data_IF_693532772327
#
_entry.id   IF_693532772327
#
_cell.length_a   1.000
_cell.length_b   1.000
_cell.length_c   1.000
_cell.angle_alpha   90.00
_cell.angle_beta   90.00
_cell.angle_gamma   90.00
#
_symmetry.space_group_name_H-M   'P 1'
#
loop_
_entity.id
_entity.type
_entity.pdbx_description
1 polymer ?
#
# COMPACT_ATOMS: atom_id res chain seq x y z
N UNK A 1 9.78 -13.26 -12.35
CA UNK A 1 9.38 -12.61 -11.53
C UNK A 1 8.26 -12.26 -11.29
N UNK A 2 7.69 -12.47 -9.98
CA UNK A 2 5.86 -12.39 -9.81
C UNK A 2 5.86 -10.52 -9.55
N UNK A 3 4.67 -9.89 -9.50
CA UNK A 3 4.28 -8.80 -9.09
C UNK A 3 2.99 -8.72 -8.61
N UNK A 4 2.50 -7.78 -7.85
CA UNK A 4 1.07 -7.87 -7.95
C UNK A 4 0.68 -6.44 -8.66
N UNK A 5 -0.44 -6.57 -8.91
CA UNK A 5 -1.29 -5.26 -9.29
C UNK A 5 -2.41 -4.66 -8.59
N UNK A 6 -2.47 -3.88 -7.63
CA UNK A 6 -3.98 -3.43 -6.83
C UNK A 6 -4.45 -2.68 -7.36
N UNK A 7 -6.05 -2.33 -7.53
CA UNK A 7 -6.42 -1.07 -7.76
C UNK A 7 -7.07 -0.23 -6.74
N UNK A 8 -6.37 1.12 -7.18
CA UNK A 8 -6.85 2.13 -6.06
C UNK A 8 -7.67 2.70 -6.81
N UNK A 9 -7.85 4.13 -5.59
CA UNK A 9 -9.22 5.18 -6.51
C UNK A 9 -8.20 6.40 -6.42
N UNK A 10 -8.70 7.11 -6.94
CA UNK A 10 -8.20 8.54 -7.97
C UNK A 10 -8.33 9.23 -6.38
N UNK A 11 -8.58 9.47 -5.02
CA UNK A 11 -8.47 10.63 -4.17
C UNK A 11 -7.36 10.21 -3.49
N UNK A 12 -7.20 8.40 -2.82
CA UNK A 12 -6.54 7.66 -2.20
C UNK A 12 -5.12 7.97 -2.94
N UNK A 13 -5.13 7.99 -4.23
CA UNK A 13 -3.62 7.93 -5.03
C UNK A 13 -3.60 9.65 -5.13
N UNK A 14 -4.28 10.51 -5.43
CA UNK A 14 -3.80 12.28 -5.48
C UNK A 14 -3.66 12.54 -3.70
N UNK A 15 -4.11 11.95 -2.71
CA UNK A 15 -3.53 12.36 -1.80
C UNK A 15 -2.55 11.46 -1.07
N UNK A 16 -1.68 10.67 -1.25
CA UNK A 16 -0.40 10.03 -1.09
C UNK A 16 0.50 10.70 -2.39
N UNK A 17 -0.03 11.05 -3.57
CA UNK A 17 1.09 11.96 -4.30
C UNK A 17 1.13 13.07 -4.10
N UNK A 18 0.76 13.71 -3.18
CA UNK A 18 1.05 14.99 -2.69
C UNK A 18 1.54 14.78 -1.43
N UNK A 19 1.62 13.78 -0.84
CA UNK A 19 2.33 13.37 0.55
C UNK A 19 3.78 13.12 0.33
N UNK A 20 4.21 12.15 -0.39
CA UNK A 20 5.16 11.43 -0.58
C UNK A 20 5.54 10.86 0.18
N UNK A 21 5.19 9.96 1.23
CA UNK A 21 5.26 9.01 1.82
C UNK A 21 6.21 8.33 1.62
N UNK A 22 7.62 7.59 2.56
CA UNK A 22 8.12 6.75 1.97
C UNK A 22 7.79 5.22 2.33
N UNK A 23 6.76 4.82 2.92
CA UNK A 23 6.05 3.70 3.12
C UNK A 23 4.45 4.05 3.50
N UNK A 24 3.84 3.34 2.57
CA UNK A 24 2.35 3.16 3.08
C UNK A 24 1.80 1.67 3.35
N UNK A 25 0.96 1.67 3.81
CA UNK A 25 0.08 0.99 4.34
C UNK A 25 -1.48 0.56 3.49
N UNK A 26 -1.71 -0.49 3.17
CA UNK A 26 -2.72 -0.83 1.93
C UNK A 26 -3.92 -1.49 2.82
N UNK A 27 -4.98 -1.51 3.19
CA UNK A 27 -5.93 -2.24 3.64
C UNK A 27 -6.81 -2.94 2.93
N UNK A 28 -7.16 -4.32 3.54
CA UNK A 28 -8.35 -4.62 2.49
C UNK A 28 -9.42 -5.50 3.67
N UNK A 29 -10.42 -4.73 3.91
CA UNK A 29 -11.39 -5.23 4.09
C UNK A 29 -11.76 -6.84 4.24
N UNK A 30 -12.14 -8.00 5.55
CA UNK A 30 -12.50 -8.76 5.18
C UNK A 30 -11.85 -10.07 5.16
N UNK A 31 -10.37 -10.10 4.81
CA UNK A 31 -9.60 -10.69 4.91
C UNK A 31 -9.39 -11.60 5.93
N UNK A 32 -9.84 -12.91 5.67
CA UNK A 32 -9.41 -14.10 6.28
C UNK A 32 -8.00 -14.99 6.01
N UNK A 33 -7.44 -14.70 5.03
CA UNK A 33 -5.82 -15.34 4.25
C UNK A 33 -5.40 -14.75 4.70
N UNK A 34 -3.89 -14.70 5.00
CA UNK A 34 -2.55 -14.38 4.88
C UNK A 34 -2.57 -14.00 3.23
N UNK A 35 -1.79 -12.72 3.16
CA UNK A 35 -1.45 -12.25 1.63
C UNK A 35 -0.27 -13.06 1.08
N UNK A 36 -0.81 -13.65 0.40
CA UNK A 36 0.70 -14.88 0.20
C UNK A 36 0.78 -14.87 -1.81
N UNK A 37 0.41 -13.29 -2.59
CA UNK A 37 -0.01 -13.27 -3.61
C UNK A 37 1.57 -13.19 -4.57
N UNK A 38 2.61 -12.56 -3.64
CA UNK A 38 4.03 -12.27 -3.71
C UNK A 38 4.77 -12.00 -2.67
N UNK A 39 6.01 -12.67 -2.64
CA UNK A 39 7.57 -12.65 -1.45
C UNK A 39 7.36 -11.35 -0.62
N UNK A 40 8.04 -10.81 0.21
CA UNK A 40 8.92 -9.62 0.56
C UNK A 40 9.80 -9.09 -0.19
N UNK A 41 9.55 -7.91 -0.77
CA UNK A 41 11.00 -6.94 -2.07
C UNK A 41 10.26 -7.40 -3.15
N UNK A 42 9.51 -8.23 -3.39
CA UNK A 42 8.88 -7.67 -4.80
C UNK A 42 7.66 -7.10 -5.17
N UNK A 43 7.79 -6.44 -6.37
CA UNK A 43 7.36 -5.67 -7.40
C UNK A 43 5.44 -5.30 -6.66
N UNK A 44 5.22 -4.28 -5.48
CA UNK A 44 3.76 -4.19 -5.65
C UNK A 44 3.28 -2.76 -6.31
N UNK A 45 2.24 -3.11 -7.32
CA UNK A 45 1.84 -1.55 -8.42
C UNK A 45 0.84 -1.46 -8.14
N UNK A 46 0.18 -0.27 -8.67
CA UNK A 46 -1.42 0.23 -8.61
C UNK A 46 -1.36 1.04 -9.71
N UNK A 47 -2.51 0.54 -10.19
CA UNK A 47 -3.21 1.18 -11.52
C UNK A 47 -4.88 1.73 -10.66
N UNK A 48 -5.20 3.20 -11.32
CA UNK A 48 -6.48 3.36 -11.27
C UNK A 48 -7.86 2.28 -11.57
N UNK A 49 -8.89 3.09 -10.53
CA UNK A 49 -10.59 2.15 -11.50
C UNK A 49 -10.16 2.97 -12.76
N UNK A 50 -11.21 2.16 -13.70
CA UNK A 50 -11.87 2.35 -14.64
C UNK A 50 -12.74 3.89 -13.88
N UNK A 51 -12.87 5.34 -14.85
CA UNK A 51 -12.64 5.18 -16.12
C UNK A 51 -10.67 5.00 -16.94
N UNK A 52 -9.72 5.35 -15.84
CA UNK A 52 -8.41 5.96 -15.77
C UNK A 52 -7.86 5.23 -16.66
N UNK A 53 -8.08 3.69 -15.51
CA UNK A 53 -7.04 2.20 -15.91
C UNK A 53 -6.29 2.39 -16.12
N UNK A 54 -5.22 3.42 -15.87
CA UNK A 54 -3.61 3.52 -15.88
C UNK A 54 -3.01 3.05 -14.84
N UNK A 55 -1.52 2.79 -14.66
CA UNK A 55 -0.70 2.68 -13.66
C UNK A 55 -0.36 3.55 -13.79
N UNK A 56 -0.10 4.20 -11.81
CA UNK A 56 0.15 5.70 -11.45
C UNK A 56 1.46 5.28 -10.30
N UNK A 57 1.76 4.05 -9.72
CA UNK A 57 2.95 3.94 -9.37
C UNK A 57 2.71 2.49 -8.59
N UNK A 58 3.57 2.52 -8.17
CA UNK A 58 4.19 1.14 -7.21
C UNK A 58 5.33 1.34 -6.31
N UNK A 59 5.98 0.26 -5.76
CA UNK A 59 7.23 0.23 -4.92
C UNK A 59 7.00 -1.32 -4.23
N UNK A 60 7.60 -1.65 -3.25
CA UNK A 60 7.83 -2.97 -2.80
C UNK A 60 7.09 -3.54 -1.54
N UNK A 61 6.48 -4.92 -1.23
CA UNK A 61 6.30 -5.39 -0.67
C UNK A 61 6.82 -5.75 0.65
N UNK A 62 6.44 -5.41 1.50
CA UNK A 62 7.21 -5.69 2.94
C UNK A 62 6.77 -6.84 3.36
N UNK A 63 5.47 -6.49 3.82
CA UNK A 63 4.78 -7.99 4.83
C UNK A 63 3.00 -7.16 4.96
N UNK A 64 2.75 -8.73 5.23
CA UNK A 64 1.42 -8.84 5.49
C UNK A 64 0.99 -8.28 7.48
N UNK A 65 -0.18 -8.53 7.84
CA UNK A 65 -0.26 -8.23 9.31
C UNK A 65 -1.57 -8.32 9.42
N UNK A 66 -2.46 -9.16 10.26
CA UNK A 66 -3.92 -8.86 10.66
C UNK A 66 -4.06 -8.28 11.46
N UNK A 67 -4.45 -7.07 11.38
CA UNK A 67 -5.23 -6.20 13.04
C UNK A 67 -6.35 -6.04 13.11
N UNK A 68 -7.17 -6.19 14.47
CA UNK A 68 -8.38 -5.67 14.91
C UNK A 68 -8.64 -4.72 14.45
N UNK A 69 -10.50 -4.82 13.40
CA UNK A 69 -10.30 -3.84 12.85
C UNK A 69 -10.42 -1.89 13.90
N UNK A 70 -10.98 -1.95 15.25
CA UNK A 70 -10.52 -1.09 16.18
C UNK A 70 -9.42 -0.60 16.50
N UNK A 71 -8.39 -1.48 16.15
CA UNK A 71 -6.83 -0.78 16.03
C UNK A 71 -6.60 0.03 14.16
N UNK A 72 -7.18 -1.10 13.48
CA UNK A 72 -6.75 -0.06 12.22
C UNK A 72 -7.46 1.15 12.30
N UNK A 73 -8.56 1.35 12.86
CA UNK A 73 -9.08 2.69 12.41
C UNK A 73 -9.06 3.39 13.34
N UNK A 74 -8.25 3.09 14.33
CA UNK A 74 -7.26 4.36 15.41
C UNK A 74 -6.10 4.60 14.96
N UNK A 75 -5.34 3.65 14.32
CA UNK A 75 -4.14 4.15 13.89
C UNK A 75 -3.55 4.16 12.62
N UNK A 76 -4.47 4.34 11.69
CA UNK A 76 -4.33 4.27 10.20
C UNK A 76 -5.65 4.94 9.72
N UNK A 77 -6.86 5.32 10.06
CA UNK A 77 -8.14 6.38 9.77
C UNK A 77 -7.39 7.65 9.64
N UNK A 78 -6.25 8.24 10.60
CA UNK A 78 -5.99 9.28 10.91
C UNK A 78 -4.66 9.84 9.70
N UNK A 79 -4.02 8.98 9.23
CA UNK A 79 -3.00 9.04 8.68
C UNK A 79 -1.67 8.16 9.38
N UNK A 80 -1.15 6.78 8.49
CA UNK A 80 -0.27 5.78 9.02
C UNK A 80 1.07 6.72 8.95
N UNK A 81 1.74 6.59 10.40
CA UNK A 81 2.90 6.90 10.40
C UNK A 81 3.41 6.36 11.48
N UNK A 82 4.73 5.49 10.69
CA UNK A 82 5.65 5.11 12.00
C UNK A 82 7.26 5.07 10.87
N UNK A 83 8.14 6.03 11.54
CA UNK A 83 9.08 6.29 10.88
C UNK A 83 10.28 5.15 10.63
N UNK A 84 10.79 4.41 9.77
CA UNK A 84 12.17 4.28 9.80
C UNK A 84 13.09 4.98 8.40
N UNK A 85 14.28 4.87 8.56
CA UNK A 85 15.32 5.73 7.93
C UNK A 85 15.19 5.68 6.68
N UNK A 86 15.07 6.48 5.53
CA UNK A 86 15.75 7.00 4.27
C UNK A 86 16.01 6.04 3.14
N UNK A 87 15.21 5.70 2.19
CA UNK A 87 15.63 5.69 0.56
C UNK A 87 15.20 6.83 -0.30
N UNK A 88 16.22 6.98 -1.02
CA UNK A 88 15.75 7.98 -1.91
C UNK A 88 16.10 7.35 -3.32
N UNK A 89 14.73 8.36 -3.78
CA UNK A 89 14.66 8.08 -5.49
C UNK A 89 13.48 7.07 -5.57
N UNK A 90 12.17 7.56 -5.91
CA UNK A 90 10.72 6.90 -6.32
C UNK A 90 10.17 5.49 -6.20
N UNK A 91 11.00 4.90 -4.77
CA UNK A 91 10.51 3.75 -4.81
C UNK A 91 9.82 3.97 -3.30
N UNK A 92 8.47 3.57 -3.10
CA UNK A 92 7.65 3.39 -1.52
C UNK A 92 7.83 1.92 -1.40
N UNK A 93 7.63 2.09 -0.11
CA UNK A 93 7.74 0.48 0.65
C UNK A 93 6.23 0.25 0.85
N UNK A 94 5.67 -0.79 1.14
CA UNK A 94 3.87 -1.47 1.11
C UNK A 94 4.12 -2.21 2.23
N UNK A 95 3.11 -2.06 3.04
CA UNK A 95 2.58 -3.04 4.54
C UNK A 95 1.11 -3.21 3.95
N UNK A 96 0.88 -4.74 3.31
CA UNK A 96 -0.66 -4.96 3.25
C UNK A 96 -1.22 -5.37 5.11
N UNK A 97 -2.41 -4.77 5.25
CA UNK A 97 -2.98 -4.71 6.72
C UNK A 97 -4.49 -5.50 6.55
#
# INVERSE_FOLDING_TARGET
MKFYLAVTDNQWFSYLSHLQPDEINFWQPGGSQAFAAIEPGAPFLFKLHSPQNCMVGGGFFVRHSFLPISLACNNFLSGGVTLFEKAKANQRIFNKI
#
